data_IF_421115079870
#
_entry.id   IF_421115079870
#
_cell.length_a   1.000
_cell.length_b   1.000
_cell.length_c   1.000
_cell.angle_alpha   90.00
_cell.angle_beta   90.00
_cell.angle_gamma   90.00
#
_symmetry.space_group_name_H-M   'P 1'
#
loop_
_entity.id
_entity.type
_entity.pdbx_description
1 polymer ?
#
# COMPACT_ATOMS: atom_id res chain seq x y z
N UNK A 1 -18.14 -7.97 11.52
CA UNK A 1 -16.92 -8.71 11.48
C UNK A 1 -15.76 -7.75 11.54
N UNK A 2 -15.13 -6.59 11.30
CA UNK A 2 -13.62 -6.15 11.11
C UNK A 2 -13.76 -5.81 13.00
N UNK A 3 -14.59 -5.62 13.48
CA UNK A 3 -15.08 -4.92 14.85
C UNK A 3 -14.50 -5.82 15.88
N UNK A 4 -15.47 -7.35 15.38
CA UNK A 4 -15.60 -9.19 15.89
C UNK A 4 -14.10 -9.28 15.63
N UNK A 5 -13.55 -9.29 14.41
CA UNK A 5 -11.91 -9.75 14.25
C UNK A 5 -10.88 -8.58 15.09
N UNK A 6 -11.28 -7.36 15.59
CA UNK A 6 -10.20 -6.89 16.70
C UNK A 6 -10.04 -7.03 17.62
N UNK A 7 -11.22 -7.53 18.17
CA UNK A 7 -11.68 -8.05 19.25
C UNK A 7 -11.05 -9.66 19.86
N UNK A 8 -11.73 -10.26 18.77
CA UNK A 8 -10.58 -11.97 18.79
C UNK A 8 -9.14 -11.31 19.47
N UNK A 9 -8.29 -11.04 18.46
CA UNK A 9 -7.32 -11.16 18.22
C UNK A 9 -6.60 -10.59 19.49
N UNK A 10 -7.34 -9.30 20.34
CA UNK A 10 -6.94 -9.16 20.96
C UNK A 10 -6.48 -10.32 22.52
N UNK A 11 -7.44 -10.99 22.40
CA UNK A 11 -7.55 -12.02 23.62
C UNK A 11 -6.69 -13.39 23.06
N UNK A 12 -6.18 -13.52 21.87
CA UNK A 12 -4.57 -14.09 21.37
C UNK A 12 -3.22 -13.44 22.29
N UNK A 13 -2.72 -14.31 22.45
CA UNK A 13 -1.32 -14.31 22.96
C UNK A 13 -0.54 -13.76 22.15
N UNK A 14 0.48 -12.22 22.80
CA UNK A 14 1.18 -12.12 21.73
C UNK A 14 2.02 -12.66 20.79
N UNK A 15 2.55 -13.68 21.64
CA UNK A 15 3.50 -14.95 21.19
C UNK A 15 2.79 -16.04 19.71
N UNK A 16 1.94 -16.13 19.66
CA UNK A 16 0.93 -16.47 18.54
C UNK A 16 0.81 -15.75 17.74
N UNK A 17 0.50 -14.62 18.02
CA UNK A 17 -0.23 -13.61 16.73
C UNK A 17 1.44 -13.54 16.13
N UNK A 18 2.50 -12.95 17.12
CA UNK A 18 4.00 -13.02 16.23
C UNK A 18 4.18 -14.31 15.90
N UNK A 19 3.91 -15.42 15.52
CA UNK A 19 4.27 -16.85 14.85
C UNK A 19 3.83 -16.77 13.93
N UNK A 20 2.25 -16.46 13.77
CA UNK A 20 1.30 -16.78 12.58
C UNK A 20 1.38 -15.17 11.82
N UNK A 21 1.76 -14.13 12.00
CA UNK A 21 2.33 -13.28 11.54
C UNK A 21 4.34 -13.71 10.90
N UNK A 22 4.73 -14.29 10.99
CA UNK A 22 5.76 -14.20 10.53
C UNK A 22 6.07 -15.91 9.63
N UNK A 23 5.11 -16.73 9.61
CA UNK A 23 4.85 -17.82 9.42
C UNK A 23 3.63 -17.08 7.86
N UNK A 24 2.61 -16.44 7.76
CA UNK A 24 2.32 -15.91 6.61
C UNK A 24 3.44 -15.13 6.03
N UNK A 25 4.23 -14.33 6.23
CA UNK A 25 5.24 -13.80 5.95
C UNK A 25 5.87 -14.45 4.95
N UNK A 26 6.56 -16.05 5.56
CA UNK A 26 7.76 -16.58 4.60
C UNK A 26 6.60 -17.54 4.10
N UNK A 27 5.72 -18.01 4.03
CA UNK A 27 4.92 -18.38 3.27
C UNK A 27 4.90 -17.71 1.94
N UNK A 28 4.31 -16.12 1.88
CA UNK A 28 3.95 -15.28 0.57
C UNK A 28 5.45 -15.22 -0.35
N UNK A 29 6.48 -15.32 0.74
CA UNK A 29 8.19 -14.81 0.55
C UNK A 29 7.89 -15.97 -0.54
N UNK A 30 7.96 -17.23 0.23
CA UNK A 30 8.13 -18.55 -0.58
C UNK A 30 7.78 -18.90 -1.93
N UNK A 31 6.11 -18.23 -2.28
CA UNK A 31 5.31 -18.17 -3.23
C UNK A 31 6.17 -17.04 -4.38
N UNK A 32 6.42 -16.28 -3.80
CA UNK A 32 7.33 -15.20 -4.85
C UNK A 32 8.38 -15.76 -5.04
N UNK A 33 9.18 -16.81 -4.57
CA UNK A 33 10.41 -16.58 -5.12
C UNK A 33 9.68 -18.06 -5.96
N UNK A 34 9.20 -18.77 -5.78
CA UNK A 34 8.71 -20.40 -6.63
C UNK A 34 8.14 -19.08 -8.03
N UNK A 35 7.13 -18.32 -7.68
CA UNK A 35 6.72 -17.36 -8.98
C UNK A 35 7.90 -17.34 -9.91
N UNK A 36 8.80 -16.54 -9.18
CA UNK A 36 9.73 -15.86 -9.76
C UNK A 36 10.73 -16.97 -10.82
N UNK A 37 10.67 -18.28 -10.18
CA UNK A 37 11.31 -19.60 -11.01
C UNK A 37 10.60 -20.03 -12.33
N UNK A 38 9.22 -20.33 -11.84
CA UNK A 38 8.08 -20.38 -12.78
C UNK A 38 8.04 -19.50 -14.08
N UNK A 39 8.38 -18.38 -13.32
CA UNK A 39 8.22 -17.15 -14.63
C UNK A 39 9.66 -17.29 -15.19
N UNK A 40 11.14 -17.53 -14.94
CA UNK A 40 12.10 -17.55 -15.50
C UNK A 40 11.97 -18.87 -16.87
N UNK A 41 11.65 -19.97 -15.79
CA UNK A 41 11.65 -21.07 -17.02
C UNK A 41 10.30 -21.15 -18.05
N UNK A 42 9.35 -20.21 -18.00
CA UNK A 42 8.48 -19.84 -19.35
C UNK A 42 7.03 -20.98 -18.97
N UNK A 43 6.74 -21.62 -17.54
CA UNK A 43 5.84 -22.47 -17.01
C UNK A 43 4.72 -21.32 -17.05
N UNK A 44 4.72 -19.89 -16.77
CA UNK A 44 3.83 -19.46 -16.28
C UNK A 44 4.05 -18.26 -17.36
N UNK A 45 2.43 -17.60 -17.92
CA UNK A 45 2.00 -16.94 -19.04
C UNK A 45 1.38 -15.61 -18.09
N UNK A 46 2.71 -14.29 -18.95
CA UNK A 46 2.29 -12.87 -18.42
C UNK A 46 2.43 -12.82 -17.03
N UNK A 47 3.51 -12.92 -16.18
CA UNK A 47 4.09 -12.09 -14.55
C UNK A 47 3.24 -12.38 -13.60
N UNK A 48 2.30 -14.12 -13.59
CA UNK A 48 1.65 -14.58 -12.56
C UNK A 48 2.16 -15.10 -11.69
N UNK A 49 1.84 -14.88 -10.63
CA UNK A 49 2.38 -15.12 -8.79
C UNK A 49 1.63 -16.10 -8.34
N UNK A 50 1.08 -17.33 -8.95
CA UNK A 50 0.48 -18.54 -8.32
C UNK A 50 -0.57 -17.94 -8.24
N UNK A 51 -1.25 -17.71 -7.07
CA UNK A 51 -2.01 -17.54 -6.17
C UNK A 51 -2.72 -15.73 -6.88
N UNK A 52 -1.99 -14.65 -7.68
CA UNK A 52 -1.92 -13.72 -8.08
C UNK A 52 -2.18 -13.26 -9.49
N UNK A 53 -2.91 -12.90 -10.21
CA UNK A 53 -3.47 -12.79 -11.31
C UNK A 53 -2.08 -11.30 -11.58
N UNK A 54 -1.88 -10.57 -10.60
CA UNK A 54 -1.00 -9.24 -11.11
C UNK A 54 -0.24 -9.31 -9.86
N UNK A 55 1.24 -9.10 -10.37
CA UNK A 55 2.33 -9.37 -9.31
C UNK A 55 1.66 -7.92 -8.22
N UNK A 56 1.13 -7.15 -8.74
CA UNK A 56 0.55 -5.65 -7.75
C UNK A 56 -0.27 -6.21 -6.26
N UNK A 57 -1.19 -7.45 -6.75
CA UNK A 57 -1.91 -7.63 -5.87
C UNK A 57 -1.37 -8.51 -4.42
N UNK A 58 -0.60 -9.23 -5.03
CA UNK A 58 0.72 -10.03 -4.45
C UNK A 58 1.43 -8.34 -3.32
N UNK A 59 2.04 -7.70 -3.65
CA UNK A 59 2.62 -6.67 -2.84
C UNK A 59 1.53 -5.76 -1.84
N UNK A 60 0.43 -5.95 -2.40
CA UNK A 60 -0.60 -5.05 -1.26
C UNK A 60 -1.06 -6.04 -0.17
N UNK A 61 -0.61 -7.40 -0.26
CA UNK A 61 -0.73 -8.45 0.93
C UNK A 61 0.17 -8.58 1.30
N UNK A 62 1.47 -8.80 0.66
CA UNK A 62 3.14 -8.75 1.44
C UNK A 62 3.55 -7.35 2.10
N UNK A 63 3.21 -6.66 1.40
CA UNK A 63 3.92 -5.15 2.32
C UNK A 63 3.60 -4.91 3.57
N UNK A 64 2.07 -4.63 4.22
CA UNK A 64 2.39 -4.71 5.20
C UNK A 64 2.56 -6.24 6.29
N UNK A 65 2.79 -7.23 6.15
CA UNK A 65 3.83 -8.42 6.46
C UNK A 65 5.06 -8.32 6.47
N UNK A 66 5.91 -7.32 5.34
CA UNK A 66 7.33 -7.05 5.53
C UNK A 66 7.51 -5.65 6.29
N UNK A 67 6.67 -4.89 6.64
CA UNK A 67 7.03 -3.73 7.56
C UNK A 67 6.85 -4.58 8.72
N UNK A 68 5.99 -5.52 9.00
CA UNK A 68 5.97 -6.34 10.45
C UNK A 68 7.19 -6.97 10.64
N UNK A 69 7.58 -7.80 10.06
CA UNK A 69 8.54 -9.10 10.39
C UNK A 69 9.96 -7.83 9.95
N UNK A 70 9.95 -7.28 9.11
CA UNK A 70 11.28 -6.04 9.39
C UNK A 70 11.48 -5.48 10.65
N UNK A 71 10.31 -4.65 11.28
CA UNK A 71 10.22 -3.94 12.14
C UNK A 71 10.45 -4.42 14.06
N UNK A 72 9.97 -6.56 13.42
CA UNK A 72 9.91 -7.04 14.66
C UNK A 72 11.43 -8.29 14.49
N UNK A 73 12.15 -8.12 13.50
CA UNK A 73 13.40 -9.10 14.01
C UNK A 73 14.45 -8.30 14.32
N UNK A 74 15.87 -9.02 14.37
CA UNK A 74 16.75 -8.29 14.34
C UNK A 74 17.34 -7.61 13.20
N UNK A 75 17.55 -6.33 13.37
CA UNK A 75 18.41 -5.54 12.79
C UNK A 75 19.10 -5.74 11.28
N UNK A 76 20.03 -6.98 11.44
CA UNK A 76 20.04 -7.55 10.26
C UNK A 76 19.66 -8.69 9.38
N UNK A 77 18.56 -8.96 10.27
CA UNK A 77 17.62 -10.18 9.24
C UNK A 77 16.53 -9.20 8.64
N UNK A 78 16.17 -8.38 9.78
CA UNK A 78 15.18 -7.26 8.83
C UNK A 78 15.59 -6.74 7.43
N UNK A 79 17.28 -6.65 7.40
CA UNK A 79 17.45 -6.00 6.38
C UNK A 79 18.19 -6.87 5.53
N UNK A 80 18.29 -8.45 5.89
CA UNK A 80 17.93 -9.51 4.19
C UNK A 80 17.05 -9.67 4.10
N UNK A 81 15.46 -9.60 5.06
CA UNK A 81 14.73 -9.64 4.24
C UNK A 81 13.80 -8.07 3.20
N UNK A 82 14.25 -7.42 3.58
CA UNK A 82 14.32 -5.73 2.98
C UNK A 82 14.87 -6.32 1.20
N UNK A 83 16.37 -7.32 1.63
CA UNK A 83 16.96 -7.20 0.90
C UNK A 83 16.29 -8.35 -0.25
N UNK A 84 16.16 -9.12 -0.26
CA UNK A 84 15.36 -10.25 -0.63
C UNK A 84 14.25 -9.55 -1.46
N UNK A 85 13.25 -8.70 -0.59
CA UNK A 85 11.95 -8.49 -1.28
C UNK A 85 12.44 -7.47 -2.20
N UNK A 86 13.46 -6.56 -2.21
CA UNK A 86 14.21 -5.50 -2.99
C UNK A 86 14.18 -6.72 -4.29
N UNK A 87 15.17 -7.55 -4.66
CA UNK A 87 15.37 -8.57 -5.71
C UNK A 87 14.64 -9.19 -6.30
N UNK A 88 13.39 -9.53 -5.36
CA UNK A 88 11.99 -10.05 -5.95
C UNK A 88 11.21 -8.95 -7.07
N UNK A 89 10.98 -7.80 -6.25
CA UNK A 89 10.56 -6.75 -7.19
C UNK A 89 10.95 -6.27 -8.28
N UNK A 90 12.28 -6.19 -8.18
CA UNK A 90 13.21 -6.00 -9.66
C UNK A 90 12.83 -7.20 -10.45
N UNK A 91 13.24 -8.60 -10.15
CA UNK A 91 12.88 -9.83 -11.32
C UNK A 91 11.81 -9.79 -11.81
N UNK A 92 10.77 -9.74 -10.80
CA UNK A 92 9.53 -9.53 -10.98
C UNK A 92 8.80 -8.32 -12.54
N UNK A 93 9.51 -7.24 -11.92
CA UNK A 93 9.37 -6.04 -12.54
C UNK A 93 8.49 -5.57 -11.97
N UNK A 94 8.22 -5.12 -10.55
CA UNK A 94 7.12 -5.03 -9.96
C UNK A 94 7.10 -2.81 -8.90
N UNK A 95 6.81 -1.86 -9.53
CA UNK A 95 6.69 -0.97 -9.17
C UNK A 95 6.01 -1.17 -8.16
N UNK A 96 5.07 -1.40 -7.73
CA UNK A 96 4.11 -1.92 -6.48
C UNK A 96 4.75 -1.48 -5.09
N UNK A 97 5.45 -3.12 -5.55
CA UNK A 97 6.51 -3.96 -4.19
C UNK A 97 7.64 -2.97 -4.43
N UNK A 98 8.55 -2.37 -5.16
CA UNK A 98 9.55 -1.80 -5.19
C UNK A 98 8.97 -0.68 -4.37
N UNK A 99 8.04 0.61 -4.49
CA UNK A 99 8.03 1.61 -3.95
C UNK A 99 7.08 1.28 -2.42
N UNK A 100 7.24 0.20 -2.24
CA UNK A 100 6.46 -0.25 -0.81
C UNK A 100 7.92 -0.68 0.16
N UNK A 101 9.16 -1.47 -0.53
CA UNK A 101 10.26 -1.76 0.29
C UNK A 101 11.00 -0.44 0.51
N UNK A 102 10.81 0.54 -0.32
CA UNK A 102 11.23 1.90 0.11
C UNK A 102 10.84 2.47 1.16
N UNK A 103 9.41 2.18 0.88
CA UNK A 103 8.96 2.87 2.24
C UNK A 103 8.95 2.41 3.75
N UNK A 104 9.38 0.94 3.91
CA UNK A 104 9.68 0.08 4.78
C UNK A 104 10.69 0.52 5.14
N UNK A 105 11.93 0.37 4.81
CA UNK A 105 13.45 0.85 4.62
C UNK A 105 13.07 2.29 5.38
N UNK A 106 12.36 2.94 5.04
CA UNK A 106 12.39 4.59 5.65
C UNK A 106 11.95 4.74 6.79
N UNK A 107 11.01 3.85 6.92
CA UNK A 107 10.48 3.66 8.78
C UNK A 107 11.30 2.78 9.69
N UNK A 108 11.78 1.87 9.07
CA UNK A 108 12.28 0.77 10.08
C UNK A 108 13.83 0.98 10.41
N UNK A 109 14.41 1.98 9.12
CA UNK A 109 16.05 1.73 9.07
C UNK A 109 16.18 3.68 8.86
N UNK A 110 15.62 4.06 8.54
CA UNK A 110 15.58 5.89 8.19
C UNK A 110 16.45 5.88 7.18
N UNK A 111 16.56 7.05 6.83
CA UNK A 111 17.07 7.37 5.08
C UNK A 111 18.81 6.85 5.62
N UNK A 112 20.25 6.77 6.13
CA UNK A 112 20.99 6.60 6.05
C UNK A 112 21.10 5.11 5.42
N UNK A 113 20.68 3.89 6.29
CA UNK A 113 20.49 3.07 5.68
C UNK A 113 19.51 2.29 4.48
N UNK A 114 18.56 3.35 3.97
CA UNK A 114 18.20 3.83 2.41
C UNK A 114 19.34 4.18 1.54
N UNK A 115 19.57 4.80 1.68
CA UNK A 115 20.92 5.43 1.03
C UNK A 115 21.64 4.19 0.55
N UNK A 116 22.41 3.53 1.95
CA UNK A 116 23.05 1.59 1.64
C UNK A 116 22.30 1.19 0.90
N UNK A 117 21.21 0.56 0.59
CA UNK A 117 19.95 -0.18 -0.16
C UNK A 117 20.15 0.57 -1.05
N UNK A 118 20.13 1.75 -1.60
CA UNK A 118 20.10 2.04 -3.25
C UNK A 118 21.90 1.77 -3.35
N UNK A 119 22.80 2.03 -3.07
CA UNK A 119 24.14 1.91 -3.22
C UNK A 119 24.62 0.37 -3.78
N UNK A 120 24.06 -0.34 -3.10
CA UNK A 120 23.98 -1.78 -3.21
C UNK A 120 23.16 -2.13 -4.69
N UNK A 121 22.03 -1.41 -4.47
CA UNK A 121 21.21 -1.46 -6.08
C UNK A 121 21.88 -1.02 -7.22
N UNK A 122 22.32 0.47 -7.38
CA UNK A 122 23.06 1.02 -8.18
C UNK A 122 24.44 -0.10 -8.52
N UNK A 123 25.18 -0.40 -7.27
CA UNK A 123 26.37 -1.76 -7.67
C UNK A 123 25.74 -2.88 -8.04
N UNK A 124 24.98 -3.27 -8.10
CA UNK A 124 24.19 -5.09 -8.41
C UNK A 124 23.97 -4.36 -9.78
N UNK A 125 23.20 -3.19 -10.31
CA UNK A 125 22.95 -2.62 -11.51
C UNK A 125 24.26 -2.58 -12.63
N UNK A 126 24.98 -2.63 -12.02
CA UNK A 126 26.26 -1.72 -12.78
C UNK A 126 27.34 -3.11 -12.69
N UNK A 127 27.26 -3.83 -11.95
CA UNK A 127 27.70 -5.05 -12.07
C UNK A 127 27.22 -6.23 -13.30
N UNK A 128 25.62 -6.31 -12.97
CA UNK A 128 25.19 -7.23 -13.93
C UNK A 128 25.15 -6.71 -15.49
N UNK A 129 25.14 -5.66 -15.94
CA UNK A 129 25.09 -5.10 -16.91
C UNK A 129 23.68 -4.62 -17.48
N UNK A 130 23.11 -5.31 -16.24
CA UNK A 130 21.47 -5.16 -16.94
C UNK A 130 20.77 -3.54 -16.60
N UNK A 131 20.33 -2.45 -18.05
CA UNK A 131 19.83 -1.78 -17.92
C UNK A 131 18.93 -1.38 -17.09
N UNK A 132 18.74 0.04 -16.46
CA UNK A 132 16.77 -0.05 -16.23
C UNK A 132 16.39 -0.14 -16.97
N UNK A 133 15.20 -1.87 -16.96
CA UNK A 133 14.96 -1.82 -17.75
C UNK A 133 13.45 -0.87 -18.57
N UNK A 134 13.40 -0.94 -19.50
CA UNK A 134 12.85 0.50 -20.22
C UNK A 134 11.38 0.04 -19.36
N UNK A 135 11.11 -0.61 -18.86
CA UNK A 135 9.55 -1.38 -18.14
C UNK A 135 9.84 -0.18 -16.73
N UNK A 136 10.61 0.13 -15.99
CA UNK A 136 10.62 1.23 -14.80
C UNK A 136 11.35 2.51 -15.55
N UNK A 137 11.56 2.88 -16.08
CA UNK A 137 11.49 4.21 -16.87
C UNK A 137 10.34 4.47 -17.54
N UNK A 138 9.63 3.70 -18.55
CA UNK A 138 8.21 4.02 -18.98
C UNK A 138 7.44 4.18 -18.16
N UNK A 139 7.81 3.94 -16.74
CA UNK A 139 6.84 4.09 -15.84
C UNK A 139 6.94 5.18 -14.96
N UNK A 140 7.97 6.00 -14.60
CA UNK A 140 8.20 6.96 -14.36
C UNK A 140 8.16 8.15 -15.13
N UNK A 141 8.08 7.78 -16.34
CA UNK A 141 8.37 9.48 -17.12
C UNK A 141 6.62 9.36 -17.23
N UNK A 142 6.45 10.22 -16.42
CA UNK A 142 4.90 10.93 -16.53
C UNK A 142 4.23 11.75 -17.82
N UNK A 143 4.01 11.07 -18.74
CA UNK A 143 3.63 11.81 -20.32
C UNK A 143 2.21 11.64 -20.42
N UNK A 144 1.67 12.74 -20.77
CA UNK A 144 0.13 12.47 -21.46
C UNK A 144 0.13 11.46 -22.99
N UNK A 145 1.05 11.76 -23.57
CA UNK A 145 1.34 11.66 -24.67
C UNK A 145 2.19 9.94 -24.82
N UNK A 146 2.23 9.06 -23.46
CA UNK A 146 3.01 7.81 -23.56
C UNK A 146 2.15 7.07 -24.02
N UNK A 147 2.81 6.27 -24.52
CA UNK A 147 2.13 4.54 -25.03
C UNK A 147 1.92 3.84 -23.89
N UNK A 148 2.41 3.65 -22.83
CA UNK A 148 2.25 2.92 -21.61
C UNK A 148 0.99 3.55 -21.09
N UNK A 149 0.24 1.81 -21.36
CA UNK A 149 -1.04 1.85 -20.77
C UNK A 149 -1.70 2.53 -19.31
N UNK A 150 -0.70 2.00 -18.28
CA UNK A 150 -0.81 2.18 -17.08
C UNK A 150 -0.50 3.66 -16.54
N UNK A 151 0.24 4.12 -16.93
CA UNK A 151 0.42 5.60 -16.59
C UNK A 151 -0.45 6.63 -17.37
N UNK A 152 -1.08 6.03 -18.47
CA UNK A 152 -2.39 6.86 -18.89
C UNK A 152 -3.38 6.44 -18.35
N UNK A 153 -3.07 5.21 -17.72
CA UNK A 153 -4.99 4.98 -16.84
C UNK A 153 -4.56 5.66 -15.46
N UNK A 154 -3.26 6.04 -14.83
CA UNK A 154 -3.06 6.44 -13.26
C UNK A 154 -3.59 7.78 -13.40
N UNK A 155 -3.05 8.54 -14.75
CA UNK A 155 -3.55 10.57 -15.06
C UNK A 155 -4.61 10.22 -15.57
N UNK A 156 -5.20 9.89 -16.19
CA UNK A 156 -6.63 9.53 -16.63
C UNK A 156 -7.41 9.11 -15.38
N UNK A 157 -7.28 8.59 -14.07
CA UNK A 157 -7.72 8.64 -13.13
C UNK A 157 -7.69 10.13 -12.13
N UNK A 158 -6.57 11.00 -12.50
CA UNK A 158 -6.80 11.86 -11.61
C UNK A 158 -7.25 12.81 -12.58
N UNK A 159 -7.07 13.02 -14.14
CA UNK A 159 -7.67 14.09 -14.60
C UNK A 159 -9.37 13.72 -14.16
N UNK A 160 -9.79 12.83 -14.76
CA UNK A 160 -11.35 12.58 -13.94
C UNK A 160 -11.79 12.83 -12.36
N UNK A 161 -10.55 12.91 -11.68
CA UNK A 161 -11.22 13.41 -10.42
C UNK A 161 -11.05 14.75 -10.45
N UNK A 162 -10.29 15.41 -11.04
CA UNK A 162 -10.34 16.91 -11.41
C UNK A 162 -11.73 17.74 -12.48
N UNK A 163 -11.64 16.56 -13.28
CA UNK A 163 -12.73 17.27 -14.38
C UNK A 163 -14.10 16.72 -13.65
N UNK A 164 -14.29 15.96 -12.52
CA UNK A 164 -15.56 15.95 -12.03
C UNK A 164 -15.54 16.58 -11.05
N UNK A 165 -14.51 16.85 -10.26
CA UNK A 165 -14.52 18.69 -9.25
C UNK A 165 -15.36 19.36 -9.42
N UNK A 166 -14.79 19.37 -10.57
CA UNK A 166 -15.57 21.35 -11.19
C UNK A 166 -16.61 20.91 -12.05
N UNK A 167 -17.33 19.82 -12.44
CA UNK A 167 -18.73 19.76 -13.02
C UNK A 167 -19.82 19.71 -11.87
N UNK A 168 -19.17 19.12 -10.72
CA UNK A 168 -19.69 18.69 -9.32
C UNK A 168 -19.92 20.08 -9.01
N UNK A 169 -19.40 20.81 -8.46
CA UNK A 169 -19.21 22.31 -7.89
C UNK A 169 -18.71 21.65 -6.45
N UNK A 170 -17.87 20.75 -6.75
CA UNK A 170 -17.43 19.57 -5.30
C UNK A 170 -18.15 19.30 -4.77
N UNK A 171 -19.44 18.33 -4.95
CA UNK A 171 -19.86 17.01 -4.07
C UNK A 171 -19.79 16.03 -5.09
N UNK A 172 -18.59 15.94 -5.78
CA UNK A 172 -18.27 14.59 -6.33
C UNK A 172 -19.61 13.94 -7.49
N UNK A 173 -19.68 12.97 -8.28
CA UNK A 173 -20.10 12.54 -8.78
C UNK A 173 -21.21 11.19 -8.07
N UNK A 174 -20.96 10.76 -7.40
CA UNK A 174 -21.85 9.89 -6.44
C UNK A 174 -20.53 8.57 -5.85
N UNK A 175 -21.75 7.74 -5.43
CA UNK A 175 -20.54 6.46 -4.69
C UNK A 175 -20.84 5.11 -6.39
N UNK A 176 -19.44 5.04 -6.27
CA UNK A 176 -19.53 3.87 -7.61
C UNK A 176 -19.40 3.85 -8.77
N UNK A 177 -19.74 5.63 -9.03
CA UNK A 177 -20.68 5.85 -10.43
C UNK A 177 -19.42 6.29 -11.18
N UNK A 178 -18.02 5.92 -10.65
CA UNK A 178 -16.85 6.78 -11.57
C UNK A 178 -16.96 5.69 -12.83
N UNK A 179 -17.51 4.68 -12.82
CA UNK A 179 -17.36 3.47 -13.97
C UNK A 179 -18.75 3.76 -14.97
N UNK A 180 -19.47 4.88 -15.12
CA UNK A 180 -20.83 4.67 -15.52
C UNK A 180 -21.16 6.49 -15.57
N UNK A 181 -21.04 6.89 -14.74
CA UNK A 181 -21.12 8.53 -14.80
C UNK A 181 -20.24 9.14 -14.64
N UNK A 182 -19.54 10.46 -15.51
CA UNK A 182 -18.70 11.32 -15.39
C UNK A 182 -18.14 11.55 -17.02
N UNK A 183 -17.48 12.64 -16.45
CA UNK A 183 -16.36 13.35 -17.63
C UNK A 183 -15.58 12.10 -18.09
N UNK A 184 -15.77 12.02 -19.06
CA UNK A 184 -14.34 11.47 -20.17
C UNK A 184 -13.82 12.69 -20.48
N UNK A 185 -12.21 12.18 -20.18
CA UNK A 185 -10.86 13.39 -20.41
C UNK A 185 -9.95 12.98 -21.26
N UNK A 186 -9.05 13.38 -22.06
CA UNK A 186 -8.88 13.58 -23.20
C UNK A 186 -7.54 12.08 -22.96
N UNK A 187 -7.23 12.03 -21.87
CA UNK A 187 -6.10 10.81 -21.66
C UNK A 187 -6.94 9.57 -22.15
N UNK A 188 -8.42 9.43 -21.29
CA UNK A 188 -9.43 7.98 -21.75
C UNK A 188 -9.08 8.00 -22.69
N UNK A 189 -10.01 8.95 -24.04
CA UNK A 189 -9.77 8.93 -25.73
C UNK A 189 -8.56 8.08 -25.82
N UNK A 190 -7.48 8.41 -25.53
CA UNK A 190 -6.01 8.22 -25.80
C UNK A 190 -5.84 6.98 -25.45
N UNK A 191 -6.67 6.57 -24.41
CA UNK A 191 -6.45 4.98 -24.04
C UNK A 191 -7.22 4.15 -25.04
N UNK A 192 -8.38 4.71 -25.05
CA UNK A 192 -9.84 3.88 -25.79
C UNK A 192 -9.26 3.78 -27.34
N UNK A 193 -8.06 4.73 -27.71
CA UNK A 193 -7.97 4.24 -29.38
C UNK A 193 -6.59 3.41 -29.61
N UNK A 194 -5.86 3.55 -28.02
CA UNK A 194 -4.61 2.20 -28.22
C UNK A 194 -5.48 1.09 -27.34
N UNK A 195 -6.09 0.65 -27.12
CA UNK A 195 -7.29 -0.47 -26.53
C UNK A 195 -8.29 -0.81 -27.51
N UNK A 196 -8.48 -0.29 -28.89
CA UNK A 196 -9.49 -1.24 -29.78
C UNK A 196 -10.84 -0.83 -29.54
N UNK A 197 -11.12 0.17 -28.33
CA UNK A 197 -12.27 0.03 -27.40
C UNK A 197 -12.12 -0.55 -26.31
N UNK A 198 -11.79 -1.61 -25.75
CA UNK A 198 -11.33 -2.38 -24.51
C UNK A 198 -11.57 -1.29 -23.11
N UNK A 199 -12.41 -1.22 -22.50
CA UNK A 199 -12.06 -0.66 -21.16
C UNK A 199 -12.32 -1.03 -19.71
N UNK A 200 -10.80 -1.85 -19.44
CA UNK A 200 -11.07 -2.71 -18.86
C UNK A 200 -9.97 -2.04 -17.75
N UNK A 201 -9.66 -0.59 -18.02
CA UNK A 201 -9.09 0.32 -17.26
C UNK A 201 -10.14 1.83 -16.46
N UNK A 202 -11.28 1.64 -17.39
CA UNK A 202 -12.37 2.81 -17.44
C UNK A 202 -13.10 2.88 -15.75
N UNK A 203 -13.07 1.58 -15.34
CA UNK A 203 -13.70 1.18 -14.01
C UNK A 203 -13.37 1.59 -12.37
N UNK A 204 -11.70 1.59 -12.24
CA UNK A 204 -11.29 1.56 -11.56
C UNK A 204 -10.26 2.77 -10.86
N UNK A 205 -9.81 3.78 -11.49
CA UNK A 205 -9.44 4.53 -11.98
C UNK A 205 -8.47 5.19 -11.05
N UNK A 206 -7.44 3.73 -11.78
CA UNK A 206 -6.02 3.14 -11.32
C UNK A 206 -5.45 3.66 -9.84
N UNK A 207 -5.73 4.77 -9.08
CA UNK A 207 -5.65 4.49 -7.80
C UNK A 207 -7.00 4.70 -6.67
N UNK A 208 -7.47 4.49 -5.68
CA UNK A 208 -8.58 4.74 -4.53
C UNK A 208 -8.44 6.11 -4.64
N UNK A 209 -7.29 6.44 -4.22
CA UNK A 209 -7.67 8.61 -4.02
C UNK A 209 -8.00 9.17 -4.86
N UNK A 210 -7.70 9.18 -5.76
CA UNK A 210 -8.61 9.78 -7.55
C UNK A 210 -10.05 9.22 -7.71
N UNK A 211 -10.67 7.75 -7.01
CA UNK A 211 -11.48 7.68 -7.10
C UNK A 211 -12.68 8.29 -5.85
N UNK A 212 -12.05 7.99 -5.05
CA UNK A 212 -12.21 8.72 -3.81
C UNK A 212 -12.72 10.30 -4.07
N UNK A 213 -11.88 11.20 -4.69
CA UNK A 213 -11.68 12.88 -4.80
C UNK A 213 -12.98 12.58 -5.96
N UNK A 214 -12.90 11.68 -7.02
CA UNK A 214 -13.84 11.56 -8.05
C UNK A 214 -15.58 11.66 -7.56
N UNK A 215 -15.47 10.84 -6.20
CA UNK A 215 -16.98 10.33 -6.48
C UNK A 215 -17.10 10.75 -5.24
N UNK A 216 -16.61 11.53 -4.06
CA UNK A 216 -16.86 12.18 -3.24
C UNK A 216 -16.63 13.94 -3.27
N UNK A 217 -15.88 14.27 -4.11
CA UNK A 217 -15.62 15.47 -4.08
C UNK A 217 -14.90 15.93 -3.25
N UNK A 218 -15.40 17.38 -2.33
CA UNK A 218 -14.83 17.93 -1.32
C UNK A 218 -14.77 17.04 -0.28
N UNK A 219 -15.71 16.11 0.14
CA UNK A 219 -15.83 15.44 1.09
C UNK A 219 -14.74 14.01 0.76
N UNK A 220 -14.53 13.67 0.03
CA UNK A 220 -12.82 12.91 -0.29
C UNK A 220 -11.58 13.33 -0.17
N UNK A 221 -11.46 14.52 -0.55
CA UNK A 221 -10.54 15.61 -0.33
C UNK A 221 -10.23 16.19 0.95
N UNK A 222 -11.19 15.71 1.87
CA UNK A 222 -10.89 16.13 3.47
C UNK A 222 -10.71 14.62 4.05
N UNK A 223 -11.49 13.21 3.32
CA UNK A 223 -10.58 12.18 4.24
C UNK A 223 -9.68 11.86 3.45
N UNK A 224 -9.05 11.97 2.81
CA UNK A 224 -7.67 12.51 2.05
C UNK A 224 -6.81 12.67 3.52
N UNK A 225 -6.77 13.97 3.54
CA UNK A 225 -6.27 14.84 4.38
C UNK A 225 -6.05 14.17 5.85
N UNK A 226 -7.33 13.66 6.16
CA UNK A 226 -7.60 12.90 7.50
C UNK A 226 -6.72 11.66 7.41
N UNK A 227 -6.68 11.19 6.63
CA UNK A 227 -6.10 9.86 6.35
C UNK A 227 -4.21 10.28 6.75
N UNK A 228 -3.93 10.70 5.74
CA UNK A 228 -2.22 11.80 5.71
C UNK A 228 -1.58 11.85 6.87
N UNK A 229 -2.71 12.65 7.94
CA UNK A 229 -2.59 13.12 9.32
C UNK A 229 -2.07 12.00 10.30
N UNK A 230 -3.08 11.26 10.39
CA UNK A 230 -3.16 9.70 10.99
C UNK A 230 -1.75 8.95 10.41
N UNK A 231 -1.38 9.04 8.85
CA UNK A 231 -0.51 8.38 8.26
C UNK A 231 1.26 9.09 9.43
N UNK A 232 0.73 10.25 8.97
CA UNK A 232 2.07 10.95 9.67
C UNK A 232 2.24 10.28 10.91
N UNK A 233 1.36 10.53 11.76
CA UNK A 233 1.48 10.33 13.46
C UNK A 233 1.87 8.62 13.30
N UNK A 234 1.45 7.93 12.87
CA UNK A 234 2.10 6.24 12.85
C UNK A 234 3.16 6.06 12.36
N UNK A 235 3.40 6.26 11.39
CA UNK A 235 4.84 6.28 10.67
C UNK A 235 5.90 7.01 11.47
N UNK A 236 5.55 8.25 12.17
CA UNK A 236 6.62 9.15 13.59
C UNK A 236 6.26 7.45 14.90
N UNK A 237 5.40 7.05 14.79
CA UNK A 237 5.67 5.87 16.27
C UNK A 237 5.90 4.95 16.03
N UNK A 238 6.34 4.38 14.55
CA UNK A 238 7.05 3.55 14.23
C UNK A 238 8.88 3.38 14.27
N UNK A 239 8.89 4.93 13.68
CA UNK A 239 10.53 5.28 13.82
C UNK A 239 11.05 5.24 15.10
N UNK A 240 9.99 6.06 15.70
CA UNK A 240 10.05 6.05 17.28
C UNK A 240 10.10 5.00 18.06
N UNK A 241 9.87 3.92 17.15
CA UNK A 241 9.79 2.56 18.21
C UNK A 241 8.94 2.09 19.38
N UNK A 242 8.24 3.30 19.09
CA UNK A 242 7.05 3.29 20.91
C UNK A 242 6.41 2.18 20.81
N UNK A 243 5.77 1.32 19.57
CA UNK A 243 4.90 0.10 19.26
C UNK A 243 5.77 -0.66 20.24
N UNK A 244 4.87 -1.59 20.68
CA UNK A 244 5.83 -2.73 21.69
C UNK A 244 4.74 -4.04 21.10
N UNK A 245 3.59 -3.97 21.28
CA UNK A 245 2.67 -5.68 21.10
C UNK A 245 2.68 -5.47 19.41
N UNK A 246 2.89 -6.83 19.92
CA UNK A 246 2.87 -7.24 18.48
C UNK A 246 1.57 -7.35 17.41
N UNK A 247 0.42 -7.39 18.06
CA UNK A 247 -1.14 -7.28 17.58
C UNK A 247 -1.13 -5.38 17.11
N UNK A 248 -0.70 -4.47 18.00
CA UNK A 248 -0.76 -3.01 17.78
C UNK A 248 0.14 -2.62 16.38
N UNK A 249 1.54 -3.50 16.44
CA UNK A 249 2.08 -3.31 15.13
C UNK A 249 1.96 -3.82 14.15
N UNK A 250 0.94 -4.74 14.14
CA UNK A 250 0.28 -5.50 12.86
C UNK A 250 -0.91 -4.53 12.38
N UNK A 251 -1.71 -4.08 12.89
CA UNK A 251 -2.82 -3.16 12.72
C UNK A 251 -2.06 -1.58 11.96
N UNK A 252 -1.32 -1.06 12.71
CA UNK A 252 0.00 -0.02 12.16
C UNK A 252 0.60 -0.22 11.05
N UNK A 253 1.05 -1.61 10.75
CA UNK A 253 1.55 -1.68 9.44
C UNK A 253 0.08 -1.94 8.48
N UNK A 254 -0.81 -2.96 8.47
CA UNK A 254 -1.40 -2.82 7.90
C UNK A 254 -2.42 -1.24 7.16
N UNK A 255 -2.50 -0.20 8.25
CA UNK A 255 -3.03 1.32 8.18
C UNK A 255 -1.83 1.86 7.44
N UNK A 256 -0.33 1.85 7.72
CA UNK A 256 0.66 2.66 6.39
C UNK A 256 0.54 1.75 5.25
N UNK A 257 0.92 0.53 5.62
CA UNK A 257 1.23 -0.16 4.18
C UNK A 257 -0.54 0.08 2.86
N UNK A 258 -1.47 0.82 3.43
CA UNK A 258 -3.05 0.84 2.73
C UNK A 258 -2.44 2.06 1.82
N UNK A 259 -1.84 3.32 2.64
CA UNK A 259 -1.23 4.52 1.29
C UNK A 259 -0.65 3.79 -0.10
N UNK A 260 0.22 2.86 -0.12
CA UNK A 260 0.10 1.94 -1.34
C UNK A 260 -0.98 2.01 -2.52
N UNK A 261 -2.08 1.08 -1.40
CA UNK A 261 -3.18 1.01 -2.12
C UNK A 261 -4.24 2.31 -2.44
N UNK A 262 -4.61 3.05 -1.74
CA UNK A 262 -4.43 4.76 -1.90
C UNK A 262 -3.78 5.27 -3.01
N UNK A 263 -2.84 5.87 -2.70
CA UNK A 263 -1.61 6.14 -3.89
C UNK A 263 -1.88 5.87 -4.95
N UNK A 264 -1.20 4.54 -5.03
CA UNK A 264 -0.22 3.95 -6.03
C UNK A 264 -0.91 2.97 -6.98
N UNK A 265 -2.18 2.18 -6.05
CA UNK A 265 -2.61 1.16 -7.41
C UNK A 265 -4.24 0.57 -6.30
N UNK A 266 -4.83 0.96 -7.27
CA UNK A 266 -6.15 0.60 -6.54
C UNK A 266 -6.99 -0.54 -6.82
N UNK A 267 -7.61 -1.18 -5.89
CA UNK A 267 -8.42 -2.45 -5.94
C UNK A 267 -9.53 -2.51 -5.90
N UNK A 268 -10.49 -1.41 -5.84
CA UNK A 268 -11.43 -0.88 -5.58
C UNK A 268 -11.95 -0.98 -3.93
N UNK A 269 -13.38 -1.01 -3.81
CA UNK A 269 -13.57 -0.52 -2.31
C UNK A 269 -13.82 -1.76 -1.86
N UNK A 270 -14.52 -2.86 -1.88
CA UNK A 270 -14.73 -3.79 -1.51
C UNK A 270 -13.41 -5.12 -1.82
N UNK A 271 -12.45 -4.95 -1.94
CA UNK A 271 -11.18 -5.47 -1.42
C UNK A 271 -10.74 -6.28 -0.10
N UNK A 272 -9.67 -7.25 0.19
CA UNK A 272 -9.83 -7.69 1.40
C UNK A 272 -8.91 -6.76 2.09
N UNK A 273 -7.99 -6.20 1.40
CA UNK A 273 -6.95 -4.90 2.10
C UNK A 273 -7.99 -3.92 2.50
N UNK A 274 -8.89 -3.52 1.76
CA UNK A 274 -9.87 -2.40 2.28
C UNK A 274 -10.84 -3.26 3.62
N UNK A 275 -10.94 -4.34 3.69
CA UNK A 275 -11.32 -5.02 4.75
C UNK A 275 -10.31 -4.82 6.09
N UNK A 276 -9.05 -5.05 5.63
CA UNK A 276 -8.07 -5.03 6.63
C UNK A 276 -7.85 -3.61 7.48
N UNK A 277 -8.02 -2.59 6.14
CA UNK A 277 -7.89 -0.89 6.81
C UNK A 277 -8.64 -0.88 7.54
N UNK A 278 -10.30 -1.31 7.19
CA UNK A 278 -11.11 -1.29 8.23
C UNK A 278 -10.96 -1.60 9.57
N UNK A 279 -10.54 -2.72 9.77
CA UNK A 279 -9.86 -3.18 11.08
C UNK A 279 -8.83 -2.56 11.82
N UNK A 280 -8.28 -2.17 10.63
CA UNK A 280 -7.21 -1.24 11.39
C UNK A 280 -7.22 0.14 11.90
N UNK A 281 -8.27 0.80 11.15
CA UNK A 281 -8.95 2.15 11.44
C UNK A 281 -9.92 2.16 12.72
N UNK A 282 -10.85 1.20 13.21
CA UNK A 282 -11.39 0.48 14.61
C UNK A 282 -10.04 0.42 15.73
N UNK A 283 -9.25 -0.64 15.11
CA UNK A 283 -7.99 -0.85 16.21
C UNK A 283 -7.52 0.66 16.30
N UNK A 284 -7.22 1.20 15.57
CA UNK A 284 -6.47 2.53 16.25
C UNK A 284 -7.54 3.87 17.16
N UNK A 285 -9.46 3.41 16.56
CA UNK A 285 -10.08 4.20 17.16
C UNK A 285 -9.98 3.83 18.97
N UNK A 286 -10.03 2.44 18.77
CA UNK A 286 -10.40 1.99 20.06
C UNK A 286 -8.61 2.72 21.13
N UNK A 287 -7.65 2.01 20.81
CA UNK A 287 -6.26 2.36 21.07
C UNK A 287 -6.23 4.35 21.66
N UNK A 288 -7.18 4.86 21.09
CA UNK A 288 -7.19 6.19 21.44
C UNK A 288 -7.86 6.30 22.64
N UNK A 289 -9.49 5.58 22.82
CA UNK A 289 -9.97 5.69 23.88
C UNK A 289 -9.82 5.16 24.84
N UNK A 290 -8.76 4.15 24.81
CA UNK A 290 -8.09 3.43 26.19
C UNK A 290 -7.10 4.68 26.94
N UNK A 291 -6.77 5.06 25.71
CA UNK A 291 -5.61 6.49 26.31
C UNK A 291 -5.96 7.70 27.11
N UNK A 292 -6.99 8.03 26.22
CA UNK A 292 -8.44 8.75 26.96
C UNK A 292 -8.55 8.58 28.16
N UNK A 293 -9.42 7.44 28.34
CA UNK A 293 -10.23 6.84 29.75
C UNK A 293 -8.49 6.60 30.68
N UNK A 294 -7.39 6.36 30.64
CA UNK A 294 -6.50 6.01 31.32
C UNK A 294 -5.74 7.31 31.93
N UNK A 295 -5.46 8.82 31.36
CA UNK A 295 -5.87 10.09 31.44
C UNK A 295 -6.54 10.62 32.28
N UNK A 296 -7.85 10.00 32.00
CA UNK A 296 -8.74 10.61 33.06
C UNK A 296 -8.84 10.10 34.36
N UNK A 297 -8.42 8.81 34.11
CA UNK A 297 -8.15 8.05 35.78
C UNK A 297 -7.11 7.69 36.66
N UNK A 298 -6.13 8.82 35.69
CA UNK A 298 -4.92 9.23 36.63
C UNK A 298 -5.28 10.70 37.22
N UNK A 299 -5.70 11.32 36.60
CA UNK A 299 -6.14 12.93 36.95
C UNK A 299 -7.24 12.67 37.97
N UNK A 300 -7.94 12.10 37.80
CA UNK A 300 -9.06 12.00 38.93
C UNK A 300 -8.30 11.12 40.25
N UNK A 301 -7.25 10.47 40.10
CA UNK A 301 -6.73 9.83 41.26
C UNK A 301 -5.82 11.19 42.13
N UNK A 302 -4.84 11.69 41.12
CA UNK A 302 -4.54 12.45 41.78
C UNK A 302 -4.79 13.96 42.20
N UNK A 303 -6.21 14.15 41.78
CA UNK A 303 -7.26 15.09 42.44
C UNK A 303 -7.66 14.87 43.21
N UNK A 304 -7.84 13.17 43.80
CA UNK A 304 -8.86 13.03 45.08
C UNK A 304 -7.39 12.46 45.80
N UNK A 305 -6.05 12.79 45.84
CA UNK A 305 -4.78 13.09 46.67
C UNK A 305 -4.96 14.35 47.53
N UNK A 306 -4.99 15.54 47.02
CA UNK A 306 -4.57 16.98 47.29
C UNK A 306 -6.37 17.58 48.19
#
# INVERSE_FOLDING_TARGET
MSTQFVNIIKLVDDYYVKKTMFMAFRFLLIIGIIALILNYFGFLTGKNMIFFKEPSHFALVYLPLLLFVAYSSKKFMGLFYLLISFLLAVFIENLTLLVGVVLVTLIVFGLKKFIILIAIILTTFFISGITISDYFISRVTLSFDSNNLSVLAFLSGYERAYLSFIKSFGFGIGFNQLGIVGPIGDTMDSIRTLMGGQSLTLRDGASLAAKVIAELGLLGIVLILLYLKHFIFISLKLIKRSIIKPFELYFSSVFVMYSIELFIRGTGYFSSTSFMFGASLYWIYLSRNNQINRRLYINKTIGARI
#
